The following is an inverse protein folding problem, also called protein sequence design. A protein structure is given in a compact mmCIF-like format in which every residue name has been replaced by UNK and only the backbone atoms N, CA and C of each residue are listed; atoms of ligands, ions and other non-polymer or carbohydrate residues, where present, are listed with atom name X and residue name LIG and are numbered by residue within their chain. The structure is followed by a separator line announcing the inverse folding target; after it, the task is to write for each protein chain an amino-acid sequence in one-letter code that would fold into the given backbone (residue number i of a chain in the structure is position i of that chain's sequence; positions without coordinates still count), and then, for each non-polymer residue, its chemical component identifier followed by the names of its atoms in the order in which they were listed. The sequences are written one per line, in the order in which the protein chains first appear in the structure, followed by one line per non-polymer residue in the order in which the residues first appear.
data_IF_568869952821
#
_entry.id   IF_568869952821
#
_cell.length_a   1.000
_cell.length_b   1.000
_cell.length_c   1.000
_cell.angle_alpha   90.00
_cell.angle_beta   90.00
_cell.angle_gamma   90.00
#
_symmetry.space_group_name_H-M   'P 1'
#
loop_
_entity.id
_entity.type
_entity.pdbx_description
1 polymer ?
#
# COMPACT_ATOMS: atom_id res chain seq x y z
N UNK A 1 8.73 -11.46 1.62
CA UNK A 1 8.13 -10.18 1.76
C UNK A 1 7.27 -10.28 2.87
N UNK A 2 7.18 -9.21 3.46
CA UNK A 2 5.99 -9.00 4.85
C UNK A 2 5.25 -8.35 4.34
N UNK A 3 4.10 -8.73 5.10
CA UNK A 3 2.50 -7.93 4.44
C UNK A 3 1.83 -7.71 5.94
N UNK A 4 1.77 -6.54 5.79
CA UNK A 4 0.38 -6.40 7.12
C UNK A 4 -0.74 -5.52 7.18
N UNK A 5 -1.90 -6.83 6.96
CA UNK A 5 -3.42 -6.67 6.28
C UNK A 5 -3.92 -7.06 7.15
N UNK A 6 -5.28 -5.94 6.79
CA UNK A 6 -6.65 -6.21 7.81
C UNK A 6 -7.37 -5.10 7.45
N UNK A 7 -8.79 -5.05 7.90
CA UNK A 7 -9.44 -4.18 7.23
C UNK A 7 -9.45 -2.55 8.14
N UNK A 8 -9.53 -1.27 7.76
CA UNK A 8 -9.88 -0.04 8.42
C UNK A 8 -10.45 -0.33 9.97
N UNK A 9 -9.41 0.41 10.50
CA UNK A 9 -9.57 0.30 12.27
C UNK A 9 -9.24 -0.81 12.97
N UNK A 10 -8.60 -1.87 12.22
CA UNK A 10 -8.21 -2.72 13.19
C UNK A 10 -7.47 -3.25 14.29
N UNK A 11 -6.40 -1.92 13.90
CA UNK A 11 -5.02 -1.94 14.43
C UNK A 11 -4.03 -2.28 14.35
N UNK A 12 -3.72 -2.35 13.13
CA UNK A 12 -2.25 -2.38 12.37
C UNK A 12 -1.33 -1.85 12.63
N UNK A 13 -1.35 -0.45 12.39
CA UNK A 13 -0.43 0.01 12.87
C UNK A 13 0.53 0.10 14.58
N UNK A 14 -0.46 -0.35 15.00
CA UNK A 14 -0.11 -0.50 16.40
C UNK A 14 0.78 -1.60 16.48
N UNK A 15 0.30 -2.92 16.03
CA UNK A 15 0.95 -4.21 16.01
C UNK A 15 2.56 -3.88 14.88
N UNK A 16 2.01 -3.21 14.18
CA UNK A 16 3.23 -3.40 13.02
C UNK A 16 4.79 -2.98 13.60
N UNK A 17 4.90 -1.89 14.22
CA UNK A 17 5.55 -1.46 15.16
C UNK A 17 6.80 -2.14 15.69
N UNK A 18 5.37 -3.26 16.48
CA UNK A 18 6.27 -4.40 17.83
C UNK A 18 6.65 -5.10 16.60
N UNK A 19 5.95 -5.21 15.26
CA UNK A 19 6.77 -6.36 14.79
C UNK A 19 8.30 -5.95 14.34
N UNK A 20 8.46 -5.09 13.81
CA UNK A 20 9.42 -4.38 12.77
C UNK A 20 10.37 -4.67 13.91
N UNK A 21 10.57 -4.51 15.66
CA UNK A 21 11.73 -5.06 16.33
C UNK A 21 11.89 -6.17 16.27
N UNK A 22 10.87 -7.26 15.78
CA UNK A 22 11.97 -8.40 16.26
C UNK A 22 11.56 -9.15 14.80
N UNK A 23 11.85 -8.72 14.29
CA UNK A 23 12.27 -9.28 12.68
C UNK A 23 12.81 -8.11 11.55
N UNK A 24 13.21 -8.87 10.54
CA UNK A 24 14.07 -8.09 9.30
C UNK A 24 12.54 -7.91 8.32
N UNK A 25 12.36 -6.97 8.50
CA UNK A 25 11.28 -6.03 7.30
C UNK A 25 11.42 -5.68 6.12
N UNK A 26 12.83 -5.27 5.85
CA UNK A 26 13.63 -4.64 4.77
C UNK A 26 13.36 -3.50 4.95
N UNK A 27 12.85 -2.50 3.50
CA UNK A 27 12.14 -1.66 2.97
C UNK A 27 10.70 -1.75 3.01
N UNK A 28 9.98 -0.45 3.54
CA UNK A 28 8.57 -0.39 4.26
C UNK A 28 7.72 0.16 3.39
N UNK A 29 7.09 -0.41 2.83
CA UNK A 29 6.32 0.64 1.74
C UNK A 29 5.06 0.93 2.08
N UNK A 30 4.63 2.06 2.31
CA UNK A 30 3.35 2.72 3.17
C UNK A 30 2.92 4.06 2.24
N UNK A 31 1.63 3.56 1.99
CA UNK A 31 1.02 4.56 1.07
C UNK A 31 0.32 6.01 1.87
N UNK A 32 0.07 5.55 2.90
CA UNK A 32 -0.05 6.93 4.15
C UNK A 32 1.10 7.64 4.04
N UNK A 33 2.47 7.15 4.46
CA UNK A 33 3.18 7.98 4.53
C UNK A 33 4.19 8.37 3.15
N UNK A 34 3.60 7.58 2.17
CA UNK A 34 4.38 8.21 0.88
C UNK A 34 2.99 9.48 0.72
N UNK A 35 1.81 9.52 0.73
CA UNK A 35 0.79 11.00 0.62
C UNK A 35 2.09 11.73 1.31
N UNK A 36 1.44 11.45 2.93
CA UNK A 36 2.61 12.36 3.41
C UNK A 36 3.84 13.68 2.94
N UNK A 37 4.57 12.47 2.30
CA UNK A 37 6.08 12.96 2.37
C UNK A 37 5.76 13.47 0.90
N UNK A 38 4.76 13.17 -0.15
CA UNK A 38 4.03 13.96 -1.13
C UNK A 38 3.62 15.27 -1.11
N UNK A 39 2.86 15.30 0.17
CA UNK A 39 1.87 16.60 0.34
C UNK A 39 3.22 17.47 1.28
N UNK A 40 4.19 17.12 2.13
CA UNK A 40 5.48 17.91 2.71
C UNK A 40 5.74 18.55 1.61
N UNK A 41 6.65 17.71 1.21
CA UNK A 41 8.00 17.75 -0.15
C UNK A 41 7.47 18.16 -1.39
N UNK A 42 6.44 17.68 -1.98
CA UNK A 42 6.22 16.97 -3.48
C UNK A 42 6.78 16.05 -4.46
N UNK A 43 7.71 15.33 -3.57
CA UNK A 43 8.21 14.27 -4.48
C UNK A 43 8.89 13.30 -3.52
N UNK A 44 8.99 11.59 -3.91
CA UNK A 44 9.20 10.60 -3.30
C UNK A 44 10.84 10.62 -3.98
N UNK A 45 11.99 10.09 -3.13
CA UNK A 45 13.28 10.10 -3.91
C UNK A 45 13.73 8.04 -3.61
N UNK A 46 13.42 7.51 -4.98
CA UNK A 46 13.89 6.32 -4.76
C UNK A 46 15.25 5.67 -4.10
N UNK A 47 15.81 6.59 -3.84
CA UNK A 47 17.26 6.37 -3.00
C UNK A 47 16.34 6.04 -1.44
N UNK A 48 15.35 6.58 -1.29
CA UNK A 48 15.19 6.45 0.67
C UNK A 48 15.00 5.01 1.12
N UNK A 49 14.35 3.80 -0.25
CA UNK A 49 13.81 2.49 -0.44
C UNK A 49 15.47 2.03 -0.70
N UNK A 50 16.49 2.67 -1.15
CA UNK A 50 17.20 1.65 -1.60
C UNK A 50 17.27 1.15 -3.52
N UNK A 51 16.73 2.04 -3.89
CA UNK A 51 16.02 1.82 -4.76
C UNK A 51 16.81 2.62 -6.24
N UNK A 52 16.92 2.28 -7.50
CA UNK A 52 16.56 3.15 -8.44
C UNK A 52 15.91 2.98 -9.75
N UNK A 53 15.28 3.71 -10.76
CA UNK A 53 15.50 3.27 -12.03
C UNK A 53 15.38 4.09 -12.74
N UNK A 54 14.60 3.72 -14.46
CA UNK A 54 14.68 4.87 -15.34
C UNK A 54 13.36 5.54 -15.55
N UNK A 55 13.43 6.76 -16.51
CA UNK A 55 12.48 7.08 -16.28
C UNK A 55 11.25 6.31 -17.86
N UNK A 56 12.15 5.23 -18.86
CA UNK A 56 11.62 4.24 -19.69
C UNK A 56 10.88 3.45 -18.82
N UNK A 57 11.59 2.79 -17.62
CA UNK A 57 10.57 1.85 -16.39
C UNK A 57 9.93 2.05 -16.15
N UNK A 58 9.91 3.62 -15.62
CA UNK A 58 8.82 4.57 -15.37
C UNK A 58 7.52 4.55 -15.44
N UNK A 59 7.51 5.36 -17.28
CA UNK A 59 6.66 5.38 -18.06
C UNK A 59 5.84 4.38 -18.78
N UNK A 60 6.61 3.15 -18.90
CA UNK A 60 6.33 1.62 -19.08
C UNK A 60 5.09 1.21 -18.34
N UNK A 61 5.79 1.53 -16.39
CA UNK A 61 4.96 0.63 -15.85
C UNK A 61 3.27 1.78 -15.59
N UNK A 62 3.53 3.31 -15.84
CA UNK A 62 2.17 4.06 -16.05
C UNK A 62 1.21 3.52 -16.90
N UNK A 63 1.64 3.13 -17.85
CA UNK A 63 0.97 2.59 -19.34
C UNK A 63 0.45 1.27 -18.56
N UNK A 64 0.38 0.47 -18.02
CA UNK A 64 0.31 -0.50 -17.69
C UNK A 64 -0.68 -0.16 -16.43
N UNK A 65 -0.90 0.69 -15.71
CA UNK A 65 -1.16 0.46 -14.58
C UNK A 65 -3.31 0.98 -14.44
N UNK A 66 -3.20 -0.16 -13.95
CA UNK A 66 -5.31 -0.31 -13.68
C UNK A 66 -5.07 1.17 -12.32
N UNK A 67 -4.64 1.02 -11.75
CA UNK A 67 -4.74 2.20 -10.45
C UNK A 67 -5.53 3.32 -11.25
N UNK A 68 -3.98 4.23 -12.36
CA UNK A 68 -3.85 5.24 -12.83
C UNK A 68 -5.41 5.35 -13.93
N UNK A 69 -5.66 4.32 -14.65
CA UNK A 69 -7.14 4.22 -15.22
C UNK A 69 -8.31 4.22 -14.49
N UNK A 70 -8.61 3.64 -13.30
CA UNK A 70 -9.12 3.90 -12.07
C UNK A 70 -9.74 5.26 -11.64
N UNK A 71 -8.01 6.02 -11.51
CA UNK A 71 -8.66 7.52 -10.72
C UNK A 71 -8.98 7.99 -11.81
N UNK A 72 -8.86 7.92 -13.31
CA UNK A 72 -9.12 8.61 -14.65
C UNK A 72 -11.01 8.87 -14.21
N UNK A 73 -11.14 7.38 -13.91
CA UNK A 73 -12.66 6.87 -14.16
C UNK A 73 -13.25 7.63 -13.08
N UNK A 74 -12.44 7.89 -11.83
CA UNK A 74 -13.77 8.33 -10.84
C UNK A 74 -13.05 9.69 -10.40
N UNK A 75 -12.60 10.50 -11.80
CA UNK A 75 -12.52 12.05 -12.30
C UNK A 75 -11.18 12.51 -10.88
N UNK A 76 -10.33 11.64 -10.97
CA UNK A 76 -8.60 12.60 -10.11
C UNK A 76 -7.73 12.05 -11.06
N UNK A 77 -7.59 13.38 -11.25
CA UNK A 77 -6.07 13.76 -11.93
C UNK A 77 -4.94 13.13 -11.35
N UNK A 78 -3.72 12.48 -11.87
CA UNK A 78 -2.72 11.87 -11.37
C UNK A 78 -1.53 12.44 -11.88
N UNK A 79 -0.98 13.66 -11.68
CA UNK A 79 0.06 14.40 -12.40
C UNK A 79 1.38 13.73 -11.59
N UNK A 80 2.09 12.80 -12.26
CA UNK A 80 3.31 12.61 -11.61
C UNK A 80 4.62 12.38 -12.92
N UNK A 81 5.62 13.12 -12.40
CA UNK A 81 6.68 12.65 -13.17
C UNK A 81 8.15 11.84 -12.69
N UNK A 82 8.98 11.17 -13.37
CA UNK A 82 10.23 10.91 -12.81
C UNK A 82 11.40 11.78 -13.43
N UNK A 83 12.63 11.89 -12.48
CA UNK A 83 13.76 12.40 -13.34
C UNK A 83 14.89 12.26 -12.24
N UNK A 84 15.56 11.60 -12.52
CA UNK A 84 17.30 11.77 -11.39
C UNK A 84 16.63 10.70 -10.38
N UNK A 85 15.99 10.31 -10.11
CA UNK A 85 15.30 9.04 -9.30
C UNK A 85 14.72 9.42 -8.34
N UNK A 86 14.16 10.28 -8.46
CA UNK A 86 12.92 10.83 -8.01
C UNK A 86 11.89 11.31 -8.89
N UNK A 87 10.44 11.01 -7.98
CA UNK A 87 9.16 10.78 -8.30
C UNK A 87 8.70 12.46 -7.94
N UNK A 88 8.15 13.07 -9.03
CA UNK A 88 7.68 14.23 -8.41
C UNK A 88 6.07 14.20 -8.88
N UNK A 89 5.21 15.04 -7.69
CA UNK A 89 4.25 15.32 -7.98
C UNK A 89 3.35 16.46 -8.07
N UNK A 90 2.93 16.79 -9.30
CA UNK A 90 2.41 18.22 -9.43
C UNK A 90 0.91 18.24 -8.84
N UNK A 91 0.71 19.26 -8.20
CA UNK A 91 -0.26 19.67 -7.08
C UNK A 91 -1.08 18.51 -6.53
N UNK A 92 -2.12 18.78 -5.28
CA UNK A 92 -2.36 18.40 -4.36
C UNK A 92 -2.46 16.89 -3.94
N UNK A 93 -1.14 16.34 -3.60
CA UNK A 93 -1.16 14.74 -3.57
C UNK A 93 -1.93 14.10 -2.81
N UNK A 94 -2.82 13.32 -3.84
CA UNK A 94 -3.79 12.50 -3.55
C UNK A 94 -3.56 10.91 -3.11
N UNK A 95 -4.60 10.40 -2.53
CA UNK A 95 -3.94 8.81 -1.90
C UNK A 95 -4.31 7.67 -3.89
N UNK A 96 -4.35 8.31 -4.88
CA UNK A 96 -4.30 7.79 -6.22
C UNK A 96 -2.61 7.39 -6.28
N UNK A 97 -2.33 8.86 -6.09
CA UNK A 97 -0.83 9.50 -6.36
C UNK A 97 0.18 8.48 -5.51
N UNK A 98 -0.04 8.49 -4.57
CA UNK A 98 0.56 7.43 -3.77
C UNK A 98 0.40 6.27 -3.37
N UNK A 99 -0.79 5.03 -3.95
CA UNK A 99 -0.88 3.87 -4.13
C UNK A 99 -0.16 4.00 -5.17
N UNK A 100 -0.27 4.67 -6.19
CA UNK A 100 0.32 3.79 -7.55
C UNK A 100 2.04 4.21 -7.33
N UNK A 101 2.91 4.89 -6.37
CA UNK A 101 3.80 5.13 -6.15
C UNK A 101 4.64 4.12 -5.11
N UNK A 102 3.63 4.05 -4.55
CA UNK A 102 3.85 3.09 -3.20
C UNK A 102 4.02 1.19 -4.24
N UNK A 103 2.84 1.18 -5.61
CA UNK A 103 2.82 -0.11 -6.05
C UNK A 103 3.98 -0.33 -6.75
N UNK A 104 4.72 0.93 -7.58
CA UNK A 104 6.06 0.80 -8.71
C UNK A 104 7.46 0.51 -7.57
N UNK A 105 7.29 1.47 -6.60
CA UNK A 105 8.37 1.15 -5.67
C UNK A 105 8.27 -0.99 -4.68
N UNK A 106 6.93 -1.14 -4.73
CA UNK A 106 7.11 -2.78 -4.47
C UNK A 106 7.46 -3.29 -5.56
N UNK A 107 6.84 -2.90 -6.72
CA UNK A 107 7.36 -3.98 -7.95
C UNK A 107 8.92 -3.90 -8.07
N UNK A 108 9.55 -2.83 -8.36
CA UNK A 108 10.52 -2.51 -8.06
C UNK A 108 11.44 -3.82 -6.94
N UNK A 109 10.85 -3.03 -5.67
CA UNK A 109 11.52 -4.62 -5.03
C UNK A 109 11.55 -6.07 -4.90
N UNK A 110 10.08 -6.11 -5.46
CA UNK A 110 9.69 -7.27 -5.80
C UNK A 110 10.63 -8.13 -6.95
N UNK A 111 11.54 -7.25 -7.92
CA UNK A 111 11.78 -7.79 -9.74
C UNK A 111 13.13 -8.23 -8.57
N UNK A 112 13.69 -6.73 -7.87
CA UNK A 112 15.22 -6.76 -7.84
C UNK A 112 15.39 -8.10 -6.78
N UNK A 113 14.28 -8.75 -6.15
CA UNK A 113 14.44 -10.11 -4.89
C UNK A 113 15.22 -9.11 -3.63
N UNK A 114 14.70 -8.06 -3.36
CA UNK A 114 14.84 -7.45 -2.27
C UNK A 114 14.11 -7.88 -1.12
N UNK A 115 14.34 -7.55 0.10
CA UNK A 115 13.17 -7.73 1.08
C UNK A 115 12.64 -6.82 1.60
N UNK A 116 10.99 -6.96 1.72
CA UNK A 116 10.28 -5.69 1.90
C UNK A 116 9.33 -6.03 2.33
N UNK A 117 8.49 -5.20 2.95
CA UNK A 117 7.32 -5.02 3.69
C UNK A 117 6.18 -3.85 3.77
N UNK A 118 5.37 -4.00 3.67
CA UNK A 118 3.86 -3.30 3.88
C UNK A 118 2.82 -3.31 4.29
N UNK A 119 1.79 -2.37 4.19
CA UNK A 119 0.75 -2.05 5.10
C UNK A 119 -0.57 -2.35 3.88
N UNK A 120 -1.41 -2.92 4.03
CA UNK A 120 -2.38 -3.15 3.16
C UNK A 120 -4.09 -3.25 4.06
N UNK A 121 -5.05 -2.74 3.49
CA UNK A 121 -6.10 -3.48 3.82
C UNK A 121 -6.65 -4.20 3.62
N UNK A 122 -6.08 -4.93 2.31
CA UNK A 122 -6.32 -6.38 1.61
C UNK A 122 -7.67 -6.64 0.75
N UNK A 123 -8.45 -5.68 0.56
CA UNK A 123 -9.57 -5.36 -0.02
C UNK A 123 -10.11 -5.52 -1.75
N UNK A 124 -8.72 -5.56 -2.52
CA UNK A 124 -8.20 -6.11 -3.91
C UNK A 124 -7.82 -6.73 -4.21
N UNK A 125 -7.92 -7.76 -5.28
CA UNK A 125 -7.64 -9.01 -6.22
C UNK A 125 -6.00 -8.75 -6.45
N UNK A 126 -5.49 -7.47 -6.78
CA UNK A 126 -4.37 -7.13 -6.96
C UNK A 126 -3.79 -7.65 -5.65
N UNK A 127 -3.81 -7.78 -4.47
CA UNK A 127 -2.94 -8.20 -3.37
C UNK A 127 -2.51 -10.21 -3.24
N UNK A 128 -3.76 -10.51 -3.55
CA UNK A 128 -3.67 -12.17 -3.96
C UNK A 128 -2.39 -12.44 -5.14
N UNK A 129 -2.44 -11.28 -6.09
CA UNK A 129 -1.58 -11.44 -7.44
C UNK A 129 -0.18 -10.92 -7.11
N UNK A 130 0.11 -9.92 -5.86
CA UNK A 130 1.18 -9.83 -5.70
C UNK A 130 1.70 -11.37 -4.66
N UNK A 131 1.33 -11.63 -3.76
CA UNK A 131 1.37 -12.67 -3.01
C UNK A 131 1.93 -13.74 -4.23
N UNK A 132 1.29 -14.20 -5.26
CA UNK A 132 1.66 -15.22 -6.40
C UNK A 132 2.91 -14.50 -7.03
N UNK A 133 3.06 -13.23 -7.66
CA UNK A 133 4.09 -13.07 -8.51
C UNK A 133 5.32 -12.88 -7.12
N UNK A 134 5.39 -12.90 -5.97
CA UNK A 134 6.42 -12.78 -4.96
C UNK A 134 6.81 -14.18 -4.43
N UNK A 135 5.71 -15.29 -4.95
CA UNK A 135 5.81 -17.01 -4.19
C UNK A 135 7.00 -17.47 -5.74
N UNK A 136 6.31 -16.84 -6.70
CA UNK A 136 6.99 -17.41 -8.43
C UNK A 136 8.75 -16.71 -8.44
N UNK A 137 8.78 -15.05 -7.80
CA UNK A 137 10.05 -14.80 -7.51
C UNK A 137 10.79 -15.27 -6.71
N UNK A 138 10.34 -16.62 -6.01
CA UNK A 138 11.29 -17.03 -4.77
C UNK A 138 11.45 -16.32 -3.56
N UNK A 139 10.52 -15.44 -2.85
CA UNK A 139 9.89 -14.83 -1.78
C UNK A 139 9.48 -16.01 -0.58
N UNK A 140 9.97 -16.31 0.22
CA UNK A 140 9.20 -16.58 2.14
C UNK A 140 8.27 -15.39 1.61
N UNK A 141 7.21 -15.57 1.82
CA UNK A 141 5.80 -14.85 1.77
C UNK A 141 5.10 -15.14 3.44
N UNK A 142 5.20 -13.64 4.46
CA UNK A 142 4.63 -13.81 5.76
C UNK A 142 3.67 -12.83 5.43
N UNK A 143 2.36 -12.91 5.92
CA UNK A 143 1.15 -12.50 6.31
C UNK A 143 1.15 -12.38 7.37
N UNK A 144 0.27 -11.32 7.64
CA UNK A 144 0.12 -10.96 9.60
C UNK A 144 -1.30 -9.84 9.36
N UNK A 145 -2.16 -10.74 9.55
CA UNK A 145 -3.27 -10.42 8.87
C UNK A 145 -4.55 -10.05 10.99
N UNK A 146 -4.55 -8.61 10.88
CA UNK A 146 -5.24 -7.97 11.93
C UNK A 146 -6.49 -7.59 11.57
N UNK A 147 -7.53 -8.35 12.61
CA UNK A 147 -8.66 -7.97 12.11
C UNK A 147 -9.59 -7.70 13.35
N UNK A 148 -10.91 -6.82 13.81
CA UNK A 148 -11.70 -7.00 14.86
C UNK A 148 -12.36 -8.39 14.85
N UNK A 149 -13.71 -8.19 15.48
CA UNK A 149 -14.70 -9.41 15.91
C UNK A 149 -15.82 -9.14 14.62
N UNK A 150 -15.83 -7.71 14.35
CA UNK A 150 -17.08 -7.30 13.45
C UNK A 150 -16.76 -5.79 13.22
N UNK A 151 -16.95 -5.29 11.73
CA UNK A 151 -17.13 -3.87 10.60
C UNK A 151 -17.18 -3.21 11.87
N UNK A 152 -18.22 -3.08 12.42
CA UNK A 152 -18.97 -1.72 13.48
C UNK A 152 -17.68 -1.08 14.60
N UNK A 153 -17.32 -2.68 14.91
CA UNK A 153 -15.86 -2.15 15.98
C UNK A 153 -15.16 -0.95 14.71
N UNK A 154 -14.68 -1.33 13.46
CA UNK A 154 -13.69 -0.94 12.94
C UNK A 154 -14.27 0.70 12.80
N UNK A 155 -15.45 0.45 12.26
CA UNK A 155 -15.99 2.18 12.36
C UNK A 155 -16.06 2.71 13.25
N UNK A 156 -16.66 2.37 14.67
CA UNK A 156 -16.06 3.20 15.92
C UNK A 156 -15.02 3.82 16.48
N UNK A 157 -13.57 2.66 15.51
CA UNK A 157 -12.33 2.54 16.37
C UNK A 157 -11.93 4.08 14.83
N UNK A 158 -12.14 3.69 13.75
CA UNK A 158 -12.14 4.88 12.41
C UNK A 158 -13.00 6.69 12.94
N UNK A 159 -13.94 6.40 13.83
CA UNK A 159 -14.67 7.56 14.34
C UNK A 159 -13.93 8.24 15.48
N UNK A 160 -13.69 7.77 16.31
CA UNK A 160 -12.77 8.20 17.01
C UNK A 160 -11.11 8.64 17.72
N UNK A 161 -10.61 8.13 15.69
CA UNK A 161 -9.09 8.62 15.29
C UNK A 161 -9.44 9.92 14.66
N UNK A 162 -10.41 10.10 13.87
CA UNK A 162 -10.66 10.82 13.43
C UNK A 162 -11.31 12.45 14.18
N UNK A 163 -12.08 11.99 15.06
CA UNK A 163 -12.20 13.43 16.35
C UNK A 163 -10.71 13.36 17.01
N UNK A 164 -9.58 12.56 16.83
CA UNK A 164 -8.02 13.07 17.02
C UNK A 164 -7.03 13.80 15.79
N UNK A 165 -8.07 14.12 15.10
CA UNK A 165 -7.36 14.52 13.96
C UNK A 165 -7.08 13.83 12.72
N UNK A 166 -7.29 12.33 12.72
CA UNK A 166 -6.99 10.85 11.74
C UNK A 166 -7.82 11.32 10.81
N UNK A 167 -7.26 10.39 9.31
CA UNK A 167 -8.11 10.18 8.38
C UNK A 167 -9.18 9.55 8.62
N UNK A 168 -9.80 10.28 7.74
CA UNK A 168 -11.70 9.39 7.41
C UNK A 168 -12.15 8.72 6.79
N UNK A 169 -12.36 7.58 6.90
CA UNK A 169 -13.03 6.81 5.66
C UNK A 169 -14.38 6.75 6.05
N UNK A 170 -15.18 6.25 4.71
CA UNK A 170 -17.16 6.36 4.98
C UNK A 170 -17.33 4.81 5.95
N UNK A 171 -18.25 4.81 6.48
CA UNK A 171 -18.72 3.56 7.45
C UNK A 171 -18.54 2.47 5.84
N UNK A 172 -19.41 2.79 5.01
CA UNK A 172 -19.70 2.02 4.25
C UNK A 172 -18.91 1.49 3.62
N UNK A 173 -17.88 2.09 2.93
CA UNK A 173 -16.35 1.60 2.81
C UNK A 173 -15.39 1.29 3.80
N UNK A 174 -15.53 0.98 4.97
CA UNK A 174 -15.08 0.23 5.94
C UNK A 174 -15.76 -1.22 5.96
N UNK A 175 -16.93 -1.05 6.09
CA UNK A 175 -17.78 -2.46 6.42
C UNK A 175 -17.30 -3.37 4.81
N UNK A 176 -17.71 -2.49 3.27
CA UNK A 176 -17.33 -3.29 2.10
C UNK A 176 -16.05 -3.95 2.44
N UNK A 177 -14.94 -3.03 2.84
CA UNK A 177 -13.45 -3.40 2.85
C UNK A 177 -13.36 -4.46 4.14
N UNK A 178 -14.57 -4.48 4.85
CA UNK A 178 -13.96 -5.57 6.19
C UNK A 178 -14.47 -7.19 5.51
N UNK A 179 -15.58 -7.21 4.77
CA UNK A 179 -15.90 -8.45 3.97
C UNK A 179 -14.92 -8.64 3.06
N UNK A 180 -14.50 -7.72 1.77
CA UNK A 180 -13.75 -8.13 0.94
C UNK A 180 -12.44 -9.06 1.45
N UNK A 181 -11.87 -7.80 2.90
CA UNK A 181 -10.58 -8.37 3.10
C UNK A 181 -10.65 -9.73 3.92
N UNK A 182 -11.90 -9.96 4.63
CA UNK A 182 -11.74 -11.59 4.57
C UNK A 182 -11.73 -12.61 4.00
N UNK A 183 -12.86 -11.94 2.64
CA UNK A 183 -12.89 -12.77 1.76
C UNK A 183 -11.71 -13.24 1.00
N UNK A 184 -10.94 -12.30 0.61
CA UNK A 184 -9.38 -12.69 0.16
C UNK A 184 -8.66 -13.11 0.94
N UNK A 185 -8.58 -13.53 2.43
CA UNK A 185 -7.45 -14.05 3.60
C UNK A 185 -7.65 -15.67 3.11
N UNK A 186 -8.37 -16.33 2.86
CA UNK A 186 -8.84 -17.39 2.43
C UNK A 186 -7.66 -17.82 1.62
N UNK A 187 -7.85 -16.97 -0.27
CA UNK A 187 -7.02 -17.32 -1.15
C UNK A 187 -5.70 -16.72 -0.65
N UNK A 188 -5.69 -16.07 -0.23
CA UNK A 188 -3.75 -15.46 -0.15
C UNK A 188 -3.35 -16.59 1.10
N UNK A 189 -3.57 -17.23 1.96
CA UNK A 189 -3.32 -18.18 2.87
C UNK A 189 -2.21 -19.41 1.87
N UNK A 190 -3.02 -19.86 0.87
CA UNK A 190 -2.20 -20.93 0.14
C UNK A 190 -0.77 -20.45 -0.73
N UNK A 191 -0.60 -19.44 -0.63
CA UNK A 191 0.95 -18.23 -1.15
C UNK A 191 1.11 -17.70 -0.23
N UNK A 192 1.38 -18.05 0.89
CA UNK A 192 2.50 -17.74 1.96
C UNK A 192 2.94 -18.63 2.31
#
# INVERSE_FOLDING_TARGET
MRVFAGPNGSGKSTIIKEIQKLVITGAYINADDIEKACRDKGFVNLGDYGLSSTESAFTSFLQDSTLLAKATEEGFEVIISFSNNIIKVNQQANSYAAALIADFLRNLLLNQGETFSFETVMSHESKLEMFKRSRNAGFKNYLYFISTESADINVARVAARVNKGGHAVSEQKIKERYVRSMELLASIIPCC
#
